data_IF_490185728861
#
_entry.id   IF_490185728861
#
_cell.length_a   1.000
_cell.length_b   1.000
_cell.length_c   1.000
_cell.angle_alpha   90.00
_cell.angle_beta   90.00
_cell.angle_gamma   90.00
#
_symmetry.space_group_name_H-M   'P 1'
#
loop_
_entity.id
_entity.type
_entity.pdbx_description
1 polymer ?
#
# COMPACT_ATOMS: atom_id res chain seq x y z
N UNK A 1 -29.06 66.51 45.95
CA UNK A 1 -28.30 65.37 45.51
C UNK A 1 -28.51 64.29 45.30
N UNK A 2 -28.27 64.24 43.98
CA UNK A 2 -28.83 63.44 42.92
C UNK A 2 -27.71 62.48 42.99
N UNK A 3 -27.60 61.29 42.81
CA UNK A 3 -27.21 59.87 42.78
C UNK A 3 -27.07 59.55 41.19
N UNK A 4 -25.80 59.51 40.79
CA UNK A 4 -25.53 59.21 39.38
C UNK A 4 -25.35 57.41 39.12
N UNK A 5 -25.92 56.34 38.83
CA UNK A 5 -26.02 54.80 39.07
C UNK A 5 -25.28 55.22 37.52
N UNK A 6 -23.95 54.24 37.64
CA UNK A 6 -23.00 54.10 36.73
C UNK A 6 -23.48 52.66 36.15
N UNK A 7 -24.07 52.48 34.91
CA UNK A 7 -24.05 51.01 34.29
C UNK A 7 -23.08 50.46 34.01
N UNK A 8 -22.29 49.65 34.18
CA UNK A 8 -21.07 48.82 34.02
C UNK A 8 -21.66 47.69 32.62
N UNK A 9 -21.47 48.55 31.12
CA UNK A 9 -22.16 46.97 30.00
C UNK A 9 -20.68 45.63 30.24
N UNK A 10 -20.80 45.11 30.62
CA UNK A 10 -19.38 43.72 30.32
C UNK A 10 -19.98 43.60 28.65
N UNK A 11 -19.19 43.56 28.23
CA UNK A 11 -19.25 43.19 26.65
C UNK A 11 -18.73 41.44 26.54
N UNK A 12 -19.26 40.80 26.61
CA UNK A 12 -18.77 39.36 26.51
C UNK A 12 -18.16 38.93 25.12
N UNK A 13 -16.96 38.93 24.92
CA UNK A 13 -16.49 38.54 23.84
C UNK A 13 -16.16 36.83 23.95
N UNK A 14 -17.41 36.38 22.88
CA UNK A 14 -17.30 35.10 22.95
C UNK A 14 -15.95 34.57 21.74
N UNK A 15 -14.89 33.89 22.35
CA UNK A 15 -13.96 33.34 21.52
C UNK A 15 -14.77 32.45 21.44
N UNK A 16 -14.73 32.27 19.69
CA UNK A 16 -14.84 31.08 18.70
C UNK A 16 -13.62 30.13 19.04
N UNK A 17 -13.74 29.20 19.55
CA UNK A 17 -12.57 27.84 19.45
C UNK A 17 -12.59 27.67 18.15
N UNK A 18 -11.75 27.66 17.33
CA UNK A 18 -11.95 26.69 16.05
C UNK A 18 -11.58 25.25 16.52
N UNK A 19 -12.96 24.71 15.51
CA UNK A 19 -13.26 23.26 15.60
C UNK A 19 -11.98 22.78 15.05
N UNK A 20 -12.01 21.18 15.65
CA UNK A 20 -10.53 20.16 15.31
C UNK A 20 -11.44 20.06 13.76
N UNK A 21 -10.93 19.94 12.48
CA UNK A 21 -11.13 19.71 11.44
C UNK A 21 -10.84 18.23 11.62
N UNK A 22 -12.25 17.56 11.45
CA UNK A 22 -12.21 16.06 11.32
C UNK A 22 -10.80 15.77 10.11
N UNK A 23 -10.12 14.60 10.66
CA UNK A 23 -9.17 13.68 9.89
C UNK A 23 -9.98 12.93 8.96
N UNK A 24 -11.25 13.22 8.22
CA UNK A 24 -12.22 12.40 7.92
C UNK A 24 -12.45 12.93 6.46
N UNK A 25 -11.54 13.66 6.24
CA UNK A 25 -11.82 14.50 4.32
C UNK A 25 -10.61 14.07 3.46
N UNK A 26 -9.95 12.62 3.84
CA UNK A 26 -9.37 11.79 3.03
C UNK A 26 -10.12 11.13 2.22
N UNK A 27 -9.81 11.22 1.14
CA UNK A 27 -10.30 10.49 0.02
C UNK A 27 -10.13 8.98 0.36
N UNK A 28 -10.88 7.78 0.63
CA UNK A 28 -10.41 6.47 1.29
C UNK A 28 -9.77 5.99 0.00
N UNK A 29 -8.34 5.42 0.39
CA UNK A 29 -7.47 4.74 -0.31
C UNK A 29 -8.58 3.63 -1.31
N UNK A 30 -8.73 3.27 -2.46
CA UNK A 30 -8.77 2.13 -3.21
C UNK A 30 -7.46 1.53 -3.88
N UNK A 31 -7.81 0.40 -3.59
CA UNK A 31 -6.90 -0.98 -3.87
C UNK A 31 -7.39 -1.58 -4.83
N UNK A 32 -6.42 -1.93 -6.10
CA UNK A 32 -6.70 -2.98 -7.26
C UNK A 32 -5.73 -3.54 -7.22
N UNK A 33 -6.03 -4.92 -7.91
CA UNK A 33 -4.87 -5.81 -9.01
C UNK A 33 -5.05 -5.67 -10.36
N UNK A 34 -3.60 -5.39 -10.59
CA UNK A 34 -3.28 -5.46 -12.24
C UNK A 34 -2.42 -6.54 -12.07
N UNK A 35 -3.21 -6.82 -13.39
CA UNK A 35 -2.43 -8.66 -14.14
C UNK A 35 -1.97 -8.20 -15.41
N UNK A 36 -0.39 -7.87 -15.55
CA UNK A 36 -0.03 -8.32 -16.89
C UNK A 36 -0.83 -8.76 -17.99
N UNK A 37 -0.67 -7.96 -19.28
CA UNK A 37 -1.33 -9.30 -20.36
C UNK A 37 0.20 -9.50 -20.96
N UNK A 38 0.08 -10.21 -22.05
CA UNK A 38 1.10 -10.53 -22.42
C UNK A 38 1.37 -9.82 -23.85
N UNK A 39 0.85 -8.55 -24.00
CA UNK A 39 1.18 -7.80 -24.99
C UNK A 39 1.97 -6.52 -23.91
N UNK A 40 2.09 -6.77 -22.64
CA UNK A 40 3.24 -5.64 -22.07
C UNK A 40 4.52 -6.00 -22.21
N UNK A 41 5.38 -5.33 -22.82
CA UNK A 41 6.80 -5.79 -23.21
C UNK A 41 8.05 -5.19 -22.31
N UNK A 42 7.62 -4.17 -21.28
CA UNK A 42 8.09 -3.82 -20.19
C UNK A 42 8.54 -4.67 -19.49
N UNK A 43 9.89 -5.01 -19.47
CA UNK A 43 11.01 -6.18 -18.59
C UNK A 43 10.82 -6.21 -16.61
N UNK A 44 9.85 -4.98 -16.58
CA UNK A 44 10.06 -4.97 -15.08
C UNK A 44 8.08 -4.99 -14.70
N UNK A 45 7.57 -5.50 -15.96
CA UNK A 45 6.04 -5.55 -15.48
C UNK A 45 5.55 -6.62 -16.23
N UNK A 46 6.72 -7.59 -17.08
CA UNK A 46 6.07 -8.64 -17.68
C UNK A 46 5.63 -9.63 -16.54
N UNK A 47 4.37 -10.39 -17.18
CA UNK A 47 3.99 -11.51 -16.07
C UNK A 47 3.74 -11.04 -14.87
N UNK A 48 3.72 -9.88 -14.45
CA UNK A 48 3.57 -9.10 -12.65
C UNK A 48 2.18 -9.00 -12.91
N UNK A 49 1.52 -8.66 -11.07
CA UNK A 49 1.04 -8.84 -10.60
C UNK A 49 0.98 -7.92 -9.71
N UNK A 50 0.37 -6.28 -10.22
CA UNK A 50 0.47 -5.07 -9.36
C UNK A 50 -0.44 -4.79 -8.56
N UNK A 51 -0.28 -4.70 -6.68
CA UNK A 51 -1.17 -3.97 -6.30
C UNK A 51 -0.93 -2.82 -6.51
N UNK A 52 -2.22 -1.76 -7.01
CA UNK A 52 -2.27 -0.84 -6.66
C UNK A 52 -3.19 0.08 -6.16
N UNK A 53 -2.85 0.98 -5.17
CA UNK A 53 -3.31 2.41 -4.72
C UNK A 53 -3.16 3.74 -5.24
N UNK A 54 -4.37 4.29 -5.07
CA UNK A 54 -4.45 5.49 -5.45
C UNK A 54 -4.90 6.55 -3.76
N UNK A 55 -4.56 7.51 -4.14
CA UNK A 55 -4.31 9.12 -3.21
C UNK A 55 -3.23 8.08 -1.90
N UNK A 56 -2.07 8.06 -2.14
CA UNK A 56 -0.59 7.44 -1.47
C UNK A 56 0.29 9.13 -1.79
N UNK A 57 -0.48 9.48 -2.90
CA UNK A 57 0.76 10.47 -3.23
C UNK A 57 0.13 11.52 -4.93
N UNK A 58 0.76 11.73 -5.77
CA UNK A 58 0.22 12.61 -6.89
C UNK A 58 0.22 12.14 -8.10
N UNK A 59 0.12 10.66 -8.06
CA UNK A 59 -0.53 9.65 -8.99
C UNK A 59 -0.37 8.21 -8.23
N UNK A 60 -0.63 7.18 -8.48
CA UNK A 60 -1.01 5.56 -8.31
C UNK A 60 0.32 5.29 -7.86
N UNK A 61 0.02 4.63 -6.55
CA UNK A 61 1.45 4.18 -5.87
C UNK A 61 1.04 2.31 -6.70
N UNK A 62 2.36 1.42 -6.47
CA UNK A 62 1.74 0.07 -6.77
C UNK A 62 2.72 -0.83 -6.09
N UNK A 63 2.61 -2.12 -5.89
CA UNK A 63 3.51 -2.81 -5.53
C UNK A 63 3.74 -4.21 -6.51
N UNK A 64 4.88 -4.75 -7.26
CA UNK A 64 4.92 -6.23 -7.82
C UNK A 64 4.44 -7.11 -6.57
N UNK A 65 3.59 -7.86 -6.58
CA UNK A 65 3.40 -8.91 -5.08
C UNK A 65 3.59 -10.29 -5.28
N UNK A 66 4.23 -10.89 -6.77
CA UNK A 66 3.71 -11.60 -7.17
C UNK A 66 6.06 -12.43 -7.47
N UNK A 67 6.43 -11.34 -7.39
CA UNK A 67 7.97 -11.42 -7.93
C UNK A 67 8.87 -11.54 -6.49
N UNK A 68 8.78 -12.47 -5.70
CA UNK A 68 10.12 -12.81 -4.78
C UNK A 68 11.59 -12.89 -5.24
N UNK A 69 12.43 -12.18 -4.84
CA UNK A 69 13.52 -11.91 -4.78
C UNK A 69 14.46 -13.08 -4.54
N UNK A 70 15.71 -13.20 -4.71
CA UNK A 70 16.64 -14.34 -3.46
C UNK A 70 16.96 -13.53 -2.09
N UNK A 71 16.64 -12.73 -2.15
CA UNK A 71 17.34 -12.09 -0.83
C UNK A 71 16.48 -12.39 0.40
N UNK A 72 17.13 -13.12 1.54
CA UNK A 72 16.22 -13.43 2.64
C UNK A 72 15.47 -12.11 3.59
N UNK A 73 14.61 -11.86 4.19
CA UNK A 73 14.45 -10.93 4.89
C UNK A 73 15.38 -10.85 5.95
N UNK A 74 16.04 -11.81 6.57
CA UNK A 74 16.98 -11.94 7.32
C UNK A 74 18.42 -11.09 7.15
N UNK A 75 18.62 -10.83 5.72
CA UNK A 75 19.41 -10.46 5.28
C UNK A 75 18.98 -8.34 5.09
N UNK A 76 18.23 -8.09 5.08
CA UNK A 76 18.07 -6.91 5.54
C UNK A 76 17.52 -6.64 7.20
N UNK A 77 17.85 -7.34 8.04
CA UNK A 77 18.02 -6.79 9.49
C UNK A 77 19.11 -8.01 10.11
N UNK A 78 19.97 -8.17 9.53
CA UNK A 78 21.30 -9.05 9.79
C UNK A 78 21.24 -8.86 12.10
N UNK A 79 21.16 -7.34 12.18
CA UNK A 79 21.02 -7.63 13.94
C UNK A 79 19.49 -8.25 14.54
N UNK A 80 18.50 -8.58 13.35
CA UNK A 80 17.76 -9.45 14.40
C UNK A 80 18.00 -11.20 14.62
N UNK A 81 18.61 -11.53 15.46
CA UNK A 81 19.01 -12.99 14.89
C UNK A 81 17.70 -13.76 15.30
N UNK A 82 16.19 -13.47 15.55
CA UNK A 82 15.30 -14.10 15.52
C UNK A 82 15.33 -14.86 14.20
N UNK A 83 15.30 -13.82 13.05
CA UNK A 83 15.15 -14.36 11.96
C UNK A 83 15.87 -14.94 11.29
N UNK A 84 17.15 -15.77 11.54
CA UNK A 84 17.88 -16.83 11.16
C UNK A 84 17.20 -17.88 10.62
N UNK A 85 16.50 -18.04 11.39
CA UNK A 85 15.22 -19.19 11.09
C UNK A 85 13.99 -18.82 9.86
N UNK A 86 14.05 -17.40 9.59
CA UNK A 86 12.85 -17.00 8.63
C UNK A 86 13.51 -17.46 7.13
N UNK A 87 12.96 -17.98 6.49
CA UNK A 87 12.97 -18.59 4.82
C UNK A 87 12.85 -17.17 4.19
N UNK A 88 11.76 -16.39 4.76
CA UNK A 88 10.89 -15.89 3.51
C UNK A 88 11.86 -15.01 3.13
N UNK A 89 11.35 -14.78 1.59
CA UNK A 89 12.18 -13.66 0.80
C UNK A 89 11.93 -12.34 1.20
N UNK A 90 12.40 -11.44 0.83
CA UNK A 90 11.77 -10.15 0.13
C UNK A 90 11.36 -10.30 -1.36
N UNK A 91 10.31 -8.91 -1.50
CA UNK A 91 9.69 -9.17 -2.79
C UNK A 91 10.31 -7.51 -3.65
N UNK A 92 10.41 -8.01 -5.11
CA UNK A 92 10.37 -6.64 -5.69
C UNK A 92 9.22 -5.69 -5.48
N UNK A 93 9.09 -4.97 -5.43
CA UNK A 93 7.65 -3.65 -5.73
C UNK A 93 7.82 -3.19 -6.45
N UNK A 94 9.04 -2.67 -7.27
CA UNK A 94 8.79 -2.21 -8.63
C UNK A 94 10.37 -1.17 -8.40
N UNK A 95 10.63 -0.48 -9.88
CA UNK A 95 12.01 0.12 -9.96
C UNK A 95 11.80 1.13 -9.70
N UNK A 96 10.84 1.80 -9.06
CA UNK A 96 11.25 2.93 -8.20
C UNK A 96 11.67 3.29 -6.92
N UNK A 97 12.71 3.36 -6.65
CA UNK A 97 13.40 3.86 -5.22
C UNK A 97 13.97 2.29 -4.68
N UNK A 98 14.77 1.96 -5.34
CA UNK A 98 15.14 0.41 -4.98
C UNK A 98 15.95 -0.13 -3.44
N UNK A 99 16.22 1.39 -2.62
CA UNK A 99 16.68 1.54 -1.48
C UNK A 99 15.60 1.54 -0.74
N UNK A 100 14.17 1.64 -0.73
CA UNK A 100 13.20 2.37 -0.07
C UNK A 100 12.59 0.70 0.44
N UNK A 101 11.86 0.27 1.79
CA UNK A 101 12.21 -0.82 2.14
C UNK A 101 9.55 -0.75 2.51
N UNK A 102 9.30 -1.27 1.90
CA UNK A 102 7.78 -1.31 2.04
C UNK A 102 7.07 -2.44 2.10
N UNK A 103 5.99 -2.43 3.13
CA UNK A 103 5.78 -3.64 3.53
C UNK A 103 4.38 -3.66 3.74
N UNK A 104 3.36 -4.79 3.08
CA UNK A 104 2.31 -4.72 3.43
C UNK A 104 1.69 -5.85 4.45
N UNK A 105 0.60 -5.54 5.57
CA UNK A 105 0.58 -6.50 6.74
C UNK A 105 -0.83 -6.31 6.56
N UNK A 106 -1.46 -7.76 7.77
CA UNK A 106 -2.96 -7.44 8.06
C UNK A 106 -2.80 -7.10 9.47
N UNK A 107 -3.96 -5.81 10.30
CA UNK A 107 -4.08 -5.90 11.64
C UNK A 107 -5.80 -5.80 11.64
N UNK A 108 -6.12 -5.47 12.59
CA UNK A 108 -7.88 -5.88 12.98
C UNK A 108 -8.41 -4.33 13.26
N UNK A 109 -6.95 -3.22 13.68
CA UNK A 109 -7.02 -1.59 14.05
C UNK A 109 -5.84 -1.08 13.19
N UNK A 110 -6.34 0.30 13.31
CA UNK A 110 -5.51 0.66 12.05
C UNK A 110 -3.95 1.43 12.97
N UNK A 111 -2.96 0.57 12.01
CA UNK A 111 -2.24 1.36 13.65
C UNK A 111 -1.33 2.55 13.35
N UNK A 112 -0.70 3.25 14.12
CA UNK A 112 -0.09 4.25 13.32
C UNK A 112 1.20 4.22 12.23
N UNK A 113 1.33 5.34 11.54
CA UNK A 113 2.05 5.46 10.43
C UNK A 113 2.13 4.12 9.24
N UNK A 114 0.57 3.99 8.77
CA UNK A 114 -0.23 2.58 7.90
C UNK A 114 -1.17 3.27 7.53
N UNK A 115 -1.25 2.97 6.41
CA UNK A 115 -2.37 3.47 5.17
C UNK A 115 -2.89 2.19 5.35
N UNK A 116 -4.47 1.93 5.46
CA UNK A 116 -4.97 1.21 4.93
C UNK A 116 -5.39 0.70 3.40
N UNK A 117 -5.26 -0.32 3.12
CA UNK A 117 -4.64 -0.45 1.30
C UNK A 117 -6.45 -1.46 1.32
N UNK A 118 -6.98 -2.23 2.26
CA UNK A 118 -8.41 -3.23 1.90
C UNK A 118 -8.15 -3.95 2.64
N UNK A 119 -9.62 -4.60 3.11
CA UNK A 119 -9.93 -5.48 3.98
C UNK A 119 -9.08 -5.99 5.10
N UNK A 120 -8.36 -5.23 5.60
CA UNK A 120 -7.75 -5.30 7.17
C UNK A 120 -6.39 -5.13 6.78
N UNK A 121 -6.05 -4.86 5.31
CA UNK A 121 -4.71 -5.34 4.76
C UNK A 121 -4.02 -3.50 5.19
N UNK A 122 -3.06 -3.30 5.79
CA UNK A 122 -2.11 -1.88 5.44
C UNK A 122 -0.74 -2.03 5.02
N UNK A 123 -0.42 -0.50 4.71
CA UNK A 123 0.52 -0.45 4.05
C UNK A 123 1.54 0.33 4.42
N UNK A 124 2.86 -0.10 4.93
CA UNK A 124 3.85 1.05 5.52
C UNK A 124 4.86 1.05 4.98
N UNK A 125 5.86 2.00 5.14
CA UNK A 125 7.45 2.42 4.82
C UNK A 125 8.16 2.28 6.49
N UNK A 126 7.42 2.45 7.47
CA UNK A 126 7.73 3.10 8.65
C UNK A 126 8.71 1.59 9.45
N UNK A 127 9.81 1.94 9.65
CA UNK A 127 11.11 1.42 10.21
C UNK A 127 10.51 0.79 11.56
N UNK A 128 10.14 1.77 12.56
CA UNK A 128 9.99 1.14 13.66
C UNK A 128 8.42 0.31 13.78
N UNK A 129 7.84 0.41 13.39
CA UNK A 129 6.65 -0.19 12.96
C UNK A 129 6.40 -2.14 12.25
N UNK A 130 7.70 -1.66 11.03
CA UNK A 130 8.44 -3.31 10.77
C UNK A 130 8.90 -3.88 11.96
N UNK A 131 10.11 -3.38 12.70
CA UNK A 131 10.58 -3.73 13.55
C UNK A 131 9.80 -4.39 14.56
N UNK A 132 8.57 -4.04 15.19
CA UNK A 132 7.24 -4.12 15.99
C UNK A 132 7.11 -5.46 15.15
N UNK A 133 6.48 -5.71 13.92
CA UNK A 133 5.93 -6.58 13.25
C UNK A 133 7.07 -7.95 13.02
N UNK A 134 8.45 -7.66 13.18
CA UNK A 134 9.45 -8.26 12.96
C UNK A 134 9.55 -9.47 14.43
N UNK A 135 9.23 -8.34 15.64
CA UNK A 135 9.46 -9.09 16.63
C UNK A 135 7.90 -9.83 17.27
N UNK A 136 7.30 -10.13 16.48
CA UNK A 136 6.61 -11.05 17.06
C UNK A 136 6.68 -12.77 16.81
N UNK A 137 6.03 -13.19 17.57
CA UNK A 137 6.36 -15.16 17.19
C UNK A 137 6.59 -15.78 16.05
N UNK A 138 5.41 -15.09 15.21
CA UNK A 138 5.38 -15.36 13.45
C UNK A 138 5.77 -14.55 12.87
N UNK A 139 6.70 -13.74 12.60
CA UNK A 139 6.70 -12.05 11.91
C UNK A 139 6.65 -12.15 10.77
N UNK A 140 6.47 -13.42 10.05
CA UNK A 140 6.15 -13.38 8.78
C UNK A 140 4.70 -13.52 8.42
N UNK A 141 3.86 -14.14 9.54
CA UNK A 141 2.57 -14.18 9.53
C UNK A 141 2.09 -13.20 8.73
N UNK A 142 0.93 -13.32 7.87
CA UNK A 142 0.15 -11.83 7.08
C UNK A 142 0.77 -10.58 7.31
N UNK A 143 2.28 -10.91 6.97
CA UNK A 143 3.54 -9.92 6.41
C UNK A 143 4.15 -10.41 4.98
N UNK A 144 4.33 -9.04 4.54
CA UNK A 144 5.14 -9.36 3.15
C UNK A 144 6.19 -8.16 3.04
N UNK A 145 7.11 -7.68 2.61
CA UNK A 145 8.13 -6.74 2.44
C UNK A 145 8.67 -6.70 1.21
N UNK A 146 8.94 -5.45 0.83
CA UNK A 146 9.29 -5.48 -0.67
C UNK A 146 10.11 -3.96 -0.65
N UNK A 147 11.22 -4.37 -1.69
CA UNK A 147 12.36 -3.32 -2.13
C UNK A 147 11.80 -2.67 -2.79
N UNK A 148 11.62 -1.05 -3.53
CA UNK A 148 10.90 -0.44 -4.38
C UNK A 148 9.58 -0.27 -4.40
N UNK A 149 9.15 0.37 -5.02
CA UNK A 149 7.98 0.24 -5.91
C UNK A 149 7.51 0.16 -7.25
N UNK A 150 6.33 0.66 -7.91
CA UNK A 150 5.68 0.94 -8.66
C UNK A 150 5.12 2.24 -8.80
N UNK A 151 5.57 3.34 -9.67
CA UNK A 151 4.52 4.62 -9.90
C UNK A 151 4.36 5.09 -11.54
N UNK A 152 3.05 5.64 -11.71
CA UNK A 152 2.90 5.96 -12.39
C UNK A 152 2.55 7.58 -12.67
N UNK A 153 3.30 8.51 -13.64
CA UNK A 153 2.71 9.65 -13.79
C UNK A 153 0.99 9.75 -14.18
N UNK A 154 0.45 11.28 -13.74
CA UNK A 154 -0.82 11.23 -14.25
C UNK A 154 -1.27 10.97 -15.58
N UNK A 155 -2.77 10.08 -15.46
CA UNK A 155 -2.74 9.94 -16.66
C UNK A 155 -2.29 8.31 -17.39
N UNK A 156 -0.68 7.95 -17.05
CA UNK A 156 0.21 7.30 -17.29
C UNK A 156 -0.84 5.79 -17.44
N UNK A 157 -1.27 5.62 -16.23
CA UNK A 157 -2.05 4.09 -16.11
C UNK A 157 -3.18 3.80 -16.59
N UNK A 158 -4.16 4.57 -16.88
CA UNK A 158 -5.26 5.04 -17.37
C UNK A 158 -4.97 4.91 -18.70
N UNK A 159 -4.04 5.46 -19.58
CA UNK A 159 -3.66 5.42 -20.84
C UNK A 159 -3.16 3.62 -21.39
N UNK A 160 -2.84 2.99 -19.88
CA UNK A 160 -1.97 1.54 -19.88
C UNK A 160 -3.15 0.66 -20.33
N UNK A 161 -4.28 0.76 -19.24
CA UNK A 161 -5.50 0.36 -18.96
C UNK A 161 -6.47 0.65 -20.39
N UNK A 162 -6.23 1.12 -21.09
CA UNK A 162 -7.20 1.74 -22.22
C UNK A 162 -6.20 0.94 -23.69
N UNK A 163 -5.00 1.03 -23.20
CA UNK A 163 -4.39 0.12 -24.65
C UNK A 163 -4.63 -1.16 -24.27
N UNK A 164 -5.22 -1.95 -22.90
CA UNK A 164 -5.21 -3.71 -22.56
C UNK A 164 -4.23 -4.16 -21.93
N UNK A 165 -2.82 -3.23 -21.72
CA UNK A 165 -2.08 -3.33 -20.81
C UNK A 165 -2.27 -4.25 -19.73
N UNK A 166 -2.86 -4.07 -19.06
CA UNK A 166 -3.72 -4.50 -17.82
C UNK A 166 -4.97 -5.65 -17.70
N UNK A 167 -5.31 -6.40 -17.10
CA UNK A 167 -6.43 -6.76 -17.02
C UNK A 167 -6.56 -6.23 -15.12
N UNK A 168 -7.82 -6.61 -14.81
CA UNK A 168 -8.14 -5.33 -13.41
C UNK A 168 -8.65 -6.56 -13.03
N UNK A 169 -8.55 -6.83 -11.57
CA UNK A 169 -9.12 -7.97 -10.44
C UNK A 169 -8.99 -7.12 -9.75
N UNK A 170 -10.16 -7.72 -8.62
CA UNK A 170 -10.37 -7.45 -6.86
C UNK A 170 -9.25 -7.58 -6.10
N UNK A 171 -8.77 -6.91 -5.83
CA UNK A 171 -7.64 -7.33 -4.52
C UNK A 171 -8.38 -8.04 -3.28
N UNK A 172 -8.00 -8.91 -2.94
CA UNK A 172 -8.48 -9.90 -1.84
C UNK A 172 -7.18 -10.33 -0.84
N UNK A 173 -7.21 -10.40 0.74
CA UNK A 173 -6.38 -10.74 1.58
C UNK A 173 -5.35 -12.00 1.12
N UNK A 174 -6.16 -13.24 0.60
CA UNK A 174 -5.43 -14.04 0.65
C UNK A 174 -4.26 -14.14 -1.06
N UNK A 175 -4.96 -13.46 -1.75
CA UNK A 175 -4.68 -12.81 -2.92
C UNK A 175 -2.83 -12.52 -2.79
N UNK A 176 -2.80 -11.45 -1.74
CA UNK A 176 -1.31 -11.21 -1.29
C UNK A 176 -0.16 -12.12 0.02
N UNK A 177 -0.88 -12.79 0.71
CA UNK A 177 -0.46 -13.43 1.95
C UNK A 177 -0.58 -14.79 1.45
N UNK A 178 -1.32 -15.77 0.75
CA UNK A 178 -2.02 -16.69 0.99
C UNK A 178 -0.83 -17.88 -0.52
N UNK A 179 -1.03 -17.02 -1.48
CA UNK A 179 -0.37 -17.54 -2.52
C UNK A 179 0.96 -17.97 -2.65
N UNK A 180 0.88 -19.33 -2.17
CA UNK A 180 2.21 -20.56 -2.67
C UNK A 180 2.04 -20.33 -4.59
N UNK A 181 3.44 -20.57 -4.78
CA UNK A 181 4.08 -20.76 -5.64
C UNK A 181 2.62 -21.92 -6.62
N UNK A 182 1.96 -22.78 -5.70
CA UNK A 182 1.07 -23.97 -6.35
C UNK A 182 -0.39 -23.49 -6.59
N UNK A 183 -0.46 -22.05 -6.17
CA UNK A 183 -1.36 -21.57 -7.23
C UNK A 183 -0.98 -20.94 -8.36
N UNK A 184 -0.78 -20.62 -9.10
CA UNK A 184 0.02 -19.37 -9.96
C UNK A 184 -1.59 -18.48 -10.59
N UNK A 185 -1.23 -17.11 -10.55
CA UNK A 185 -2.12 -16.18 -10.44
C UNK A 185 -2.08 -16.44 -11.93
N UNK A 186 -3.58 -15.77 -11.80
CA UNK A 186 -4.60 -15.96 -12.96
C UNK A 186 -3.63 -15.59 -14.34
N UNK A 187 -3.47 -16.92 -15.36
CA UNK A 187 -2.60 -16.86 -16.52
C UNK A 187 -3.60 -15.51 -17.42
N UNK A 188 -2.92 -14.52 -18.17
CA UNK A 188 -3.85 -13.61 -19.04
C UNK A 188 -3.82 -14.54 -19.91
N UNK A 189 -5.39 -14.33 -20.47
CA UNK A 189 -5.73 -14.96 -21.19
C UNK A 189 -5.43 -14.07 -22.23
N UNK A 190 -4.55 -15.18 -23.40
CA UNK A 190 -4.56 -14.30 -25.15
C UNK A 190 -6.06 -14.01 -25.43
N UNK A 191 -5.84 -12.66 -25.87
CA UNK A 191 -7.06 -12.25 -26.59
C UNK A 191 -7.40 -13.31 -27.71
N UNK A 192 -8.52 -13.61 -27.58
CA UNK A 192 -9.34 -14.70 -28.23
C UNK A 192 -9.12 -13.93 -29.85
N UNK A 193 -8.00 -14.67 -30.75
CA UNK A 193 -8.32 -13.94 -32.27
C UNK A 193 -9.64 -14.91 -32.70
N UNK A 194 -10.14 -14.14 -33.07
CA UNK A 194 -11.55 -14.39 -33.96
C UNK A 194 -10.95 -14.31 -35.32
N UNK A 195 -11.12 -15.72 -35.57
CA UNK A 195 -10.60 -15.75 -37.78
C UNK A 195 -11.38 -14.97 -38.23
N UNK A 196 -11.69 -13.87 -38.66
CA UNK A 196 -12.92 -13.39 -39.96
C UNK A 196 -12.24 -14.19 -40.83
#
# INVERSE_FOLDING_TARGET
MRAVAGVFSVLLLLVASPSPTSADDAKPVTAILLVARGALRDPYFADSVVLVMNNLGPGPVGLVVNRPTEIPVAHLFPDLKRLAQVHDKVYFGGPVELGSVWFLFHAANAPEHAVRAFGGIYLSADRALLLQLLAREKPMDELRIFVGHSGWAPGQLEGEIARGDWALERAAPDAIFKRKSEHPWPTPQKPNRSTS
#
